data_IF_934571362197
#
_entry.id   IF_934571362197
#
_cell.length_a   1.000
_cell.length_b   1.000
_cell.length_c   1.000
_cell.angle_alpha   90.00
_cell.angle_beta   90.00
_cell.angle_gamma   90.00
#
_symmetry.space_group_name_H-M   'P 1'
#
loop_
_entity.id
_entity.type
_entity.pdbx_description
1 polymer ?
#
# COMPACT_ATOMS: atom_id res chain seq x y z
N UNK A 1 9.13 -8.72 -12.60
CA UNK A 1 7.99 -7.48 -12.12
C UNK A 1 7.88 -7.40 -11.13
N UNK A 2 7.96 -5.88 -10.39
CA UNK A 2 8.04 -5.41 -8.96
C UNK A 2 7.36 -4.26 -9.14
N UNK A 3 5.91 -4.47 -8.93
CA UNK A 3 5.12 -3.45 -8.75
C UNK A 3 4.18 -3.35 -7.36
N UNK A 4 4.17 -2.02 -7.12
CA UNK A 4 3.41 -1.56 -6.00
C UNK A 4 2.40 -0.76 -6.20
N UNK A 5 0.96 -1.14 -6.28
CA UNK A 5 -0.23 -0.15 -6.41
C UNK A 5 -0.63 0.48 -4.99
N UNK A 6 -0.86 1.63 -4.59
CA UNK A 6 -1.56 2.23 -3.29
C UNK A 6 -2.44 3.05 -3.46
N UNK A 7 -3.35 3.05 -2.79
CA UNK A 7 -4.28 4.40 -2.64
C UNK A 7 -4.62 4.65 -1.10
N UNK A 8 -5.36 5.56 -0.92
CA UNK A 8 -5.84 6.05 0.58
C UNK A 8 -7.29 6.57 0.24
N UNK A 9 -7.51 6.59 1.86
CA UNK A 9 -8.85 7.04 2.04
C UNK A 9 -8.73 7.96 3.31
N UNK A 10 -9.15 9.55 2.91
CA UNK A 10 -9.36 10.28 4.18
C UNK A 10 -10.52 10.24 4.19
N UNK A 11 -10.66 10.95 5.62
CA UNK A 11 -11.79 10.84 6.53
C UNK A 11 -11.40 11.93 7.48
N UNK A 12 -12.65 12.96 7.45
CA UNK A 12 -12.62 14.36 7.87
C UNK A 12 -13.05 14.05 9.07
N UNK A 13 -12.07 14.37 10.02
CA UNK A 13 -12.12 14.13 11.47
C UNK A 13 -12.19 12.70 12.14
N UNK A 14 -12.33 11.79 11.20
CA UNK A 14 -11.36 10.27 12.01
C UNK A 14 -9.89 10.04 11.42
N UNK A 15 -9.52 8.70 11.71
CA UNK A 15 -8.48 8.24 11.65
C UNK A 15 -8.27 7.77 9.79
N UNK A 16 -7.35 8.28 8.93
CA UNK A 16 -7.44 7.92 7.47
C UNK A 16 -6.49 6.76 7.60
N UNK A 17 -6.74 5.85 6.11
CA UNK A 17 -5.82 5.28 5.82
C UNK A 17 -5.25 4.67 4.63
N UNK A 18 -4.38 3.85 4.38
CA UNK A 18 -3.24 3.61 3.24
C UNK A 18 -3.94 1.86 2.96
N UNK A 19 -3.83 1.77 1.80
CA UNK A 19 -4.02 0.70 1.46
C UNK A 19 -3.02 0.51 -0.11
N UNK A 20 -1.97 -0.79 0.43
CA UNK A 20 -1.10 -1.04 -0.88
C UNK A 20 -1.17 -2.71 -1.42
N UNK A 21 -1.35 -3.24 -2.51
CA UNK A 21 -1.37 -4.16 -2.97
C UNK A 21 0.36 -4.26 -4.13
N UNK A 22 1.62 -5.28 -3.42
CA UNK A 22 2.53 -5.59 -3.97
C UNK A 22 2.52 -6.58 -5.05
N UNK A 23 3.30 -6.67 -5.75
CA UNK A 23 3.32 -7.92 -6.65
C UNK A 23 4.44 -8.13 -6.94
N UNK A 24 5.19 -9.55 -6.96
CA UNK A 24 6.77 -10.01 -7.14
C UNK A 24 6.51 -10.98 -6.91
N UNK A 25 7.04 -11.62 -8.16
CA UNK A 25 8.10 -13.04 -8.58
C UNK A 25 6.47 -13.92 -8.68
N UNK A 26 5.40 -13.42 -9.13
CA UNK A 26 3.84 -14.00 -8.91
C UNK A 26 3.43 -14.29 -8.19
N UNK A 27 3.45 -13.42 -6.66
CA UNK A 27 3.19 -13.23 -5.40
C UNK A 27 2.43 -12.28 -5.36
N UNK A 28 1.52 -11.60 -4.51
CA UNK A 28 0.61 -10.82 -4.48
C UNK A 28 0.18 -10.61 -2.72
N UNK A 29 1.26 -9.30 -2.30
CA UNK A 29 0.67 -9.17 -0.91
C UNK A 29 -0.14 -7.63 -0.77
N UNK A 30 -0.48 -8.16 -0.03
CA UNK A 30 -1.52 -6.68 0.51
C UNK A 30 -1.33 -6.35 1.73
N UNK A 31 -1.40 -4.85 2.13
CA UNK A 31 -1.04 -4.50 3.15
C UNK A 31 -2.08 -2.84 2.87
N UNK A 32 -2.56 -2.61 4.68
CA UNK A 32 -3.38 -1.45 5.02
C UNK A 32 -2.52 -1.23 5.97
N UNK A 33 -2.70 0.44 6.76
CA UNK A 33 -2.85 0.80 7.82
C UNK A 33 -3.18 1.02 8.76
N UNK A 34 -3.34 1.23 9.93
CA UNK A 34 -4.61 1.15 11.15
C UNK A 34 -4.51 3.00 11.27
N UNK A 35 -3.81 3.60 10.76
CA UNK A 35 -3.87 4.83 10.21
C UNK A 35 -2.98 6.04 9.58
N UNK A 36 -3.01 6.82 8.39
CA UNK A 36 -1.99 7.76 8.10
C UNK A 36 -1.26 8.41 8.56
N UNK A 37 0.29 8.34 8.89
CA UNK A 37 0.95 9.14 9.55
C UNK A 37 0.95 10.61 9.51
N UNK A 38 1.66 11.28 10.62
CA UNK A 38 1.45 12.93 10.39
C UNK A 38 0.37 13.70 10.17
N UNK A 39 -1.08 13.04 10.48
CA UNK A 39 -2.32 13.56 10.60
C UNK A 39 -2.72 14.23 9.63
N UNK A 40 -2.55 13.56 8.14
CA UNK A 40 -3.08 14.53 6.98
C UNK A 40 -4.13 15.42 7.26
N UNK A 41 -3.92 16.47 5.95
CA UNK A 41 -5.13 17.79 6.33
C UNK A 41 -5.78 17.53 4.87
N UNK A 42 -5.57 16.46 4.19
CA UNK A 42 -6.34 16.71 3.09
C UNK A 42 -6.17 15.33 1.97
N UNK A 43 -6.74 14.82 0.89
CA UNK A 43 -6.94 14.16 0.32
C UNK A 43 -5.26 13.55 0.18
N UNK A 44 -5.04 15.31 -0.34
CA UNK A 44 -3.50 14.73 -1.54
C UNK A 44 -2.47 14.78 -0.35
N UNK A 45 -2.39 15.04 1.11
CA UNK A 45 -1.96 14.70 1.89
C UNK A 45 -1.76 13.08 1.76
N UNK A 46 -2.60 12.57 2.02
CA UNK A 46 -2.66 11.36 2.23
C UNK A 46 -2.33 10.31 1.19
N UNK A 47 -2.54 10.85 -0.36
CA UNK A 47 -2.01 10.32 -1.62
C UNK A 47 -0.43 10.11 -1.63
N UNK A 48 0.36 11.38 -1.07
CA UNK A 48 1.54 11.68 -1.00
C UNK A 48 1.86 10.55 0.30
N UNK A 49 1.49 10.31 1.39
CA UNK A 49 1.78 9.32 2.35
C UNK A 49 1.59 7.98 1.75
N UNK A 50 0.29 7.53 0.57
CA UNK A 50 0.80 6.12 0.02
C UNK A 50 1.92 6.21 -1.01
N UNK A 51 1.84 6.58 -1.46
CA UNK A 51 3.01 6.69 -2.19
C UNK A 51 4.60 6.91 -1.69
N UNK A 52 4.78 7.44 -0.37
CA UNK A 52 5.60 7.32 0.87
C UNK A 52 5.80 6.20 1.43
N UNK A 53 5.06 5.32 1.32
CA UNK A 53 4.54 4.11 2.31
C UNK A 53 4.87 3.17 1.51
N UNK A 54 4.22 3.22 -0.32
CA UNK A 54 4.55 2.21 -1.42
C UNK A 54 6.32 2.30 -1.27
N UNK A 55 7.07 3.72 -1.56
CA UNK A 55 8.69 3.29 -1.70
C UNK A 55 9.18 2.22 -0.47
N UNK A 56 8.66 2.50 1.08
CA UNK A 56 9.04 2.13 1.82
C UNK A 56 8.89 0.31 1.64
N UNK A 57 7.92 -0.08 0.45
CA UNK A 57 7.76 -1.35 0.79
C UNK A 57 8.65 -1.57 -0.44
N UNK A 58 8.97 -0.75 -1.43
CA UNK A 58 9.84 -0.56 -2.52
C UNK A 58 11.34 -1.78 -1.54
N UNK A 59 11.53 -0.75 -0.86
CA UNK A 59 13.07 -1.04 -0.01
C UNK A 59 13.14 -2.71 0.33
N UNK A 60 11.91 -2.55 1.12
CA UNK A 60 11.95 -4.50 1.71
C UNK A 60 11.66 -5.28 1.17
N UNK A 61 11.14 -4.88 -0.54
CA UNK A 61 10.65 -6.34 -1.29
C UNK A 61 11.51 -6.39 -2.58
N UNK A 62 12.61 -5.46 -2.94
CA UNK A 62 13.18 -5.08 -3.52
C UNK A 62 14.49 -6.14 -4.14
N UNK A 63 14.81 -7.21 -3.38
CA UNK A 63 15.55 -7.82 -3.96
C UNK A 63 15.58 -9.13 -5.14
N UNK A 64 16.82 -8.52 -6.04
CA UNK A 64 16.61 -8.81 -6.95
C UNK A 64 15.56 -8.43 -7.80
N UNK A 65 14.77 -7.59 -7.88
CA UNK A 65 14.62 -6.69 -8.83
C UNK A 65 15.45 -5.63 -9.51
N UNK A 66 15.11 -5.15 -10.72
CA UNK A 66 15.69 -4.27 -11.49
C UNK A 66 14.77 -3.41 -11.62
N UNK A 67 13.71 -3.26 -12.46
CA UNK A 67 12.58 -2.27 -12.25
C UNK A 67 11.28 -2.43 -11.49
N UNK A 68 11.22 -1.17 -11.17
CA UNK A 68 9.77 -1.14 -10.29
C UNK A 68 9.18 -0.47 -10.54
N UNK A 69 7.85 -0.27 -10.71
CA UNK A 69 6.73 0.60 -11.16
C UNK A 69 5.76 0.69 -9.78
N UNK A 70 5.16 1.74 -9.01
CA UNK A 70 4.70 2.42 -8.68
C UNK A 70 3.19 3.36 -9.05
N UNK A 71 1.78 2.38 -8.60
CA UNK A 71 0.81 3.10 -9.24
C UNK A 71 0.47 3.73 -8.05
N UNK A 72 -0.47 4.78 -8.55
CA UNK A 72 -1.64 5.43 -7.49
C UNK A 72 -2.37 6.34 -8.90
N UNK A 73 -3.75 6.47 -8.29
CA UNK A 73 -5.10 7.03 -9.32
C UNK A 73 -4.47 8.46 -8.75
N UNK A 74 -4.33 8.81 -8.36
CA UNK A 74 -3.70 10.43 -8.14
C UNK A 74 -2.97 11.25 -9.04
N UNK A 75 -3.78 11.78 -10.03
CA UNK A 75 -2.84 12.04 -11.24
C UNK A 75 -1.39 13.76 -10.17
N UNK A 76 -2.07 14.22 -9.44
CA UNK A 76 -1.27 15.35 -8.68
C UNK A 76 -0.35 14.50 -8.44
N UNK A 77 -0.99 13.54 -6.95
CA UNK A 77 0.34 12.98 -6.16
C UNK A 77 1.48 12.35 -6.88
N UNK A 78 1.19 11.61 -8.10
CA UNK A 78 2.21 11.08 -9.03
C UNK A 78 3.09 11.95 -9.46
N UNK A 79 2.84 13.31 -10.45
CA UNK A 79 3.40 14.13 -10.56
C UNK A 79 4.62 14.91 -9.42
N UNK A 80 3.94 14.35 -8.41
CA UNK A 80 4.94 15.27 -7.40
C UNK A 80 6.01 13.77 -6.98
N UNK A 81 5.54 12.87 -6.65
CA UNK A 81 6.68 11.39 -6.59
C UNK A 81 7.80 11.92 -8.30
N UNK A 82 7.25 11.94 -9.16
CA UNK A 82 7.91 11.95 -10.39
C UNK A 82 9.19 12.88 -10.68
N UNK A 83 8.37 14.00 -9.89
CA UNK A 83 9.72 15.07 -10.04
C UNK A 83 10.95 14.68 -8.49
N UNK A 84 10.57 14.07 -7.45
CA UNK A 84 11.26 13.51 -6.61
C UNK A 84 11.75 12.64 -6.69
N UNK A 85 11.87 11.57 -7.90
CA UNK A 85 12.01 10.33 -8.42
C UNK A 85 13.58 10.58 -8.39
N UNK A 86 14.32 11.23 -9.22
CA UNK A 86 16.21 11.20 -8.96
C UNK A 86 16.69 10.87 -7.57
N UNK A 87 16.09 11.90 -6.89
CA UNK A 87 16.30 11.37 -5.32
C UNK A 87 15.82 10.42 -4.77
N UNK A 88 14.73 10.00 -5.16
CA UNK A 88 14.78 8.41 -4.65
C UNK A 88 15.27 7.67 -5.08
N UNK A 89 15.73 7.64 -6.55
CA UNK A 89 16.17 6.65 -6.84
C UNK A 89 17.76 6.73 -5.89
N UNK A 90 18.38 7.99 -5.78
CA UNK A 90 19.67 7.61 -5.02
C UNK A 90 19.69 6.91 -3.62
N UNK A 91 18.87 6.40 -2.92
CA UNK A 91 18.83 5.28 -2.04
C UNK A 91 18.78 3.92 -2.59
N UNK A 92 18.56 3.81 -3.74
CA UNK A 92 18.23 2.78 -3.83
C UNK A 92 19.89 2.11 -5.30
N UNK A 93 20.32 1.38 -4.77
CA UNK A 93 21.92 1.22 -5.61
C UNK A 93 21.63 0.74 -6.88
N UNK A 94 20.92 1.15 -7.89
CA UNK A 94 20.98 0.97 -9.31
C UNK A 94 19.86 0.47 -9.61
N UNK A 95 18.81 0.57 -8.78
CA UNK A 95 16.97 0.41 -9.18
C UNK A 95 16.47 1.49 -9.76
N UNK A 96 15.72 1.01 -10.58
CA UNK A 96 15.11 2.12 -11.68
C UNK A 96 13.59 2.05 -10.82
N UNK A 97 13.24 2.93 -10.37
CA UNK A 97 11.67 2.83 -9.82
C UNK A 97 10.60 4.18 -10.50
N UNK A 98 9.78 3.94 -10.78
CA UNK A 98 9.05 4.48 -11.90
C UNK A 98 7.59 4.84 -11.28
N UNK A 99 6.85 6.19 -11.12
CA UNK A 99 5.75 6.52 -10.72
C UNK A 99 4.67 6.64 -11.93
N UNK A 100 3.54 5.94 -11.99
CA UNK A 100 2.22 6.10 -12.45
C UNK A 100 1.11 6.12 -12.06
N UNK A 101 0.18 7.22 -13.24
CA UNK A 101 -0.78 7.20 -12.72
C UNK A 101 -1.58 6.06 -13.31
N UNK A 102 -2.72 5.27 -12.53
CA UNK A 102 -3.08 3.92 -13.01
C UNK A 102 -4.98 4.54 -12.82
N UNK A 103 -5.73 4.32 -13.75
CA UNK A 103 -6.79 3.91 -13.42
C UNK A 103 -7.69 3.51 -12.45
N UNK A 104 -8.24 3.82 -11.03
CA UNK A 104 -9.12 3.21 -9.91
C UNK A 104 -9.90 1.89 -10.68
N UNK A 105 -10.10 1.44 -11.58
CA UNK A 105 -10.60 0.56 -11.92
C UNK A 105 -10.20 -0.71 -12.54
N UNK A 106 -8.58 -0.42 -12.42
CA UNK A 106 -7.63 -1.41 -12.25
C UNK A 106 -7.88 -2.40 -11.10
N UNK A 107 -7.97 -4.17 -11.67
CA UNK A 107 -7.75 -5.03 -10.52
C UNK A 107 -6.86 -4.50 -9.14
N UNK A 108 -5.62 -4.69 -9.20
CA UNK A 108 -4.85 -4.13 -8.37
C UNK A 108 -4.72 -2.75 -8.04
N UNK A 109 -5.40 -1.76 -8.62
CA UNK A 109 -5.93 -0.47 -8.27
C UNK A 109 -7.01 -0.68 -7.52
N UNK A 110 -8.04 -1.14 -7.79
CA UNK A 110 -9.39 -1.42 -7.40
C UNK A 110 -9.27 -2.09 -5.73
N UNK A 111 -8.20 -3.01 -5.38
CA UNK A 111 -7.74 -3.77 -4.30
C UNK A 111 -7.50 -2.64 -3.61
N UNK A 112 -6.22 -2.18 -3.91
CA UNK A 112 -5.73 -0.86 -2.86
C UNK A 112 -6.70 -0.51 -2.54
N UNK A 113 -6.97 0.41 -3.24
CA UNK A 113 -8.53 1.59 -2.90
C UNK A 113 -9.63 0.90 -2.11
N UNK A 114 -10.25 -0.58 -2.16
CA UNK A 114 -10.52 -1.23 -1.02
C UNK A 114 -10.25 -1.44 0.10
N UNK A 115 -8.58 -1.25 0.21
CA UNK A 115 -7.95 -2.16 1.50
C UNK A 115 -7.75 -0.37 1.82
N UNK A 116 -7.37 0.71 1.55
CA UNK A 116 -7.88 2.23 2.11
C UNK A 116 -8.75 2.83 2.91
N UNK A 117 -10.23 2.39 2.49
CA UNK A 117 -11.61 2.83 2.79
C UNK A 117 -12.17 1.89 4.56
N UNK A 118 -10.56 2.11 5.08
CA UNK A 118 -11.31 1.65 6.49
C UNK A 118 -11.97 0.09 6.95
N UNK A 119 -10.19 -0.45 6.79
CA UNK A 119 -10.44 -2.56 6.97
C UNK A 119 -11.83 -2.56 7.80
N UNK A 120 -13.06 -2.49 7.05
CA UNK A 120 -13.66 -3.60 7.75
C UNK A 120 -13.67 -4.94 8.07
N UNK A 121 -13.41 -5.51 9.39
CA UNK A 121 -13.51 -6.77 9.50
C UNK A 121 -14.67 -7.25 8.84
N UNK A 122 -15.30 -7.32 7.39
CA UNK A 122 -16.38 -7.90 7.39
C UNK A 122 -16.37 -8.27 5.64
N UNK A 123 -15.15 -8.51 5.12
CA UNK A 123 -15.26 -9.02 3.68
C UNK A 123 -14.34 -10.21 3.95
N UNK A 124 -15.09 -11.61 4.75
CA UNK A 124 -15.25 -12.70 3.97
C UNK A 124 -15.96 -13.08 3.38
N UNK A 125 -16.56 -13.52 2.25
CA UNK A 125 -16.83 -14.52 1.63
C UNK A 125 -16.93 -14.26 0.00
N UNK A 126 -15.68 -14.67 -0.25
CA UNK A 126 -15.09 -15.15 -1.71
C UNK A 126 -13.83 -16.48 -1.80
N UNK A 127 -14.71 -17.34 -1.92
CA UNK A 127 -14.03 -18.40 -1.81
C UNK A 127 -12.61 -18.81 -2.54
N UNK A 128 -11.90 -19.32 -2.18
CA UNK A 128 -10.51 -20.08 -2.43
C UNK A 128 -9.24 -19.21 -3.13
N UNK A 129 -8.52 -18.94 -1.77
CA UNK A 129 -7.03 -19.90 -2.32
C UNK A 129 -6.11 -19.46 -0.82
N UNK A 130 -6.08 -20.81 -0.24
CA UNK A 130 -4.68 -20.59 1.11
C UNK A 130 -4.12 -19.05 1.31
N UNK A 131 -5.35 -18.29 1.28
CA UNK A 131 -4.46 -17.10 3.01
C UNK A 131 -5.63 -16.96 4.25
N UNK A 132 -4.84 -17.07 5.11
CA UNK A 132 -5.48 -17.13 6.31
C UNK A 132 -5.66 -15.66 6.68
N UNK A 133 -6.78 -15.72 6.54
CA UNK A 133 -7.47 -14.00 6.91
C UNK A 133 -7.30 -14.17 8.12
N UNK A 134 -6.71 -12.86 8.68
CA UNK A 134 -6.45 -13.02 10.32
C UNK A 134 -7.88 -12.41 11.04
N UNK A 135 -8.99 -12.31 10.18
CA UNK A 135 -10.45 -12.69 11.05
C UNK A 135 -10.54 -13.64 11.75
N UNK A 136 -9.87 -15.02 11.63
CA UNK A 136 -10.06 -16.00 12.43
C UNK A 136 -8.69 -16.27 13.71
N UNK A 137 -8.09 -15.67 13.62
CA UNK A 137 -6.94 -15.09 14.64
C UNK A 137 -6.97 -13.79 15.87
N UNK A 138 -7.49 -14.24 16.49
CA UNK A 138 -7.95 -13.71 17.99
C UNK A 138 -6.47 -13.13 18.05
N UNK A 139 -6.18 -13.88 18.71
CA UNK A 139 -4.36 -13.51 19.21
C UNK A 139 -3.94 -12.52 18.64
N UNK A 140 -3.60 -12.30 17.30
CA UNK A 140 -2.99 -11.75 16.14
C UNK A 140 -3.45 -10.17 15.85
N UNK A 141 -4.75 -9.75 15.96
CA UNK A 141 -5.76 -9.24 16.21
C UNK A 141 -5.44 -8.29 17.63
N UNK A 142 -5.44 -8.92 18.88
CA UNK A 142 -5.18 -8.60 19.97
C UNK A 142 -3.72 -7.98 19.98
N UNK A 143 -3.01 -8.63 19.71
CA UNK A 143 -1.38 -8.14 19.51
C UNK A 143 -1.24 -7.01 19.13
N UNK A 144 -2.09 -6.92 17.84
CA UNK A 144 -1.95 -5.45 17.03
C UNK A 144 -2.61 -4.20 18.31
N UNK A 145 -3.22 -4.74 18.75
CA UNK A 145 -4.85 -3.33 19.32
C UNK A 145 -3.71 -3.46 20.75
N UNK A 146 -3.13 -4.23 21.39
CA UNK A 146 -2.78 -3.91 22.60
C UNK A 146 -0.72 -3.67 22.50
N UNK A 147 -0.03 -3.75 21.13
CA UNK A 147 1.23 -3.30 20.71
C UNK A 147 1.25 -2.24 19.96
N UNK A 148 0.03 -2.06 19.22
CA UNK A 148 0.20 -0.64 18.64
C UNK A 148 0.80 -0.92 17.93
N UNK A 149 0.76 -1.32 16.59
CA UNK A 149 1.98 -2.27 15.48
C UNK A 149 0.91 -1.55 14.55
N UNK A 150 1.91 -0.81 13.18
CA UNK A 150 0.76 -0.34 12.05
C UNK A 150 1.27 -1.32 10.98
N UNK A 151 1.67 -2.09 11.52
CA UNK A 151 1.76 -2.96 9.59
C UNK A 151 1.27 -4.35 9.58
N UNK A 152 0.64 -4.86 8.61
CA UNK A 152 0.00 -5.93 8.31
C UNK A 152 0.39 -7.01 7.26
N UNK A 153 1.47 -7.64 7.47
CA UNK A 153 1.97 -8.39 6.04
C UNK A 153 1.04 -9.83 5.61
N UNK A 154 0.48 -9.80 4.62
CA UNK A 154 -0.07 -10.88 3.80
C UNK A 154 0.46 -11.44 2.18
N UNK A 155 1.08 -12.42 2.65
CA UNK A 155 1.90 -13.00 1.61
C UNK A 155 0.75 -14.21 0.73
N UNK A 156 0.63 -13.73 -0.75
CA UNK A 156 0.00 -14.84 -1.06
C UNK A 156 0.79 -15.67 -1.77
N UNK A 157 0.45 -16.97 -1.31
CA UNK A 157 1.36 -18.34 -2.22
C UNK A 157 0.75 -18.58 -3.70
#
# INVERSE_FOLDING_TARGET
MFEVYCDSSFNEGEESYIGCTVLRNGKQIHQSTTKVPGSPKSNLDCELEALSLAVTLTEIFSEGARDITIYNDSTEAVKVFQKERPEIEKKFSGLSINFEYIPREKVNQAIADSLSKKFPVFFLNVPTCEVESFSRRDDILSDIARNGRNILYLEKV
#
